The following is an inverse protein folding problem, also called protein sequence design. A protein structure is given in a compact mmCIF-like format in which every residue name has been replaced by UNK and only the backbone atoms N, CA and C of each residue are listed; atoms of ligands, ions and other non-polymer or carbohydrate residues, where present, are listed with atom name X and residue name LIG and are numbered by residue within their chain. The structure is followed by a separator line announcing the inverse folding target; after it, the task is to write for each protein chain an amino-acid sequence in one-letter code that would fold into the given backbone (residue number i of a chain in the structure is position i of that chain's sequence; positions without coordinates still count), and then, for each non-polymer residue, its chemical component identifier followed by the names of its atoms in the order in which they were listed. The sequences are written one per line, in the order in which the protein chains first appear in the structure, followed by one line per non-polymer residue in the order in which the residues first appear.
data_IF_740660429001
#
_entry.id   IF_740660429001
#
_cell.length_a   1.000
_cell.length_b   1.000
_cell.length_c   1.000
_cell.angle_alpha   90.00
_cell.angle_beta   90.00
_cell.angle_gamma   90.00
#
_symmetry.space_group_name_H-M   'P 1'
#
loop_
_entity.id
_entity.type
_entity.pdbx_description
1 polymer ?
#
# COMPACT_ATOMS: atom_id res chain seq x y z
N UNK A 1 16.15 -7.97 -3.09
CA UNK A 1 14.81 -7.99 -2.36
C UNK A 1 14.30 -7.91 -3.93
N UNK A 2 13.29 -8.56 -4.17
CA UNK A 2 12.51 -8.27 -5.16
C UNK A 2 10.90 -8.35 -4.54
N UNK A 3 10.29 -6.65 -4.97
CA UNK A 3 8.39 -6.53 -4.58
C UNK A 3 8.66 -5.88 -5.53
N UNK A 4 7.23 -5.88 -5.35
CA UNK A 4 6.37 -4.95 -6.09
C UNK A 4 6.49 -3.04 -5.77
N UNK A 5 6.35 -2.35 -6.89
CA UNK A 5 6.76 -1.25 -5.73
C UNK A 5 6.06 -0.44 -5.38
N UNK A 6 4.62 -1.09 -4.90
CA UNK A 6 3.42 -0.97 -4.52
C UNK A 6 3.25 -1.73 -3.58
N UNK A 7 4.17 -2.96 -2.88
CA UNK A 7 4.18 -3.81 -2.08
C UNK A 7 4.75 -2.18 -0.40
N UNK A 8 3.93 -2.73 0.55
CA UNK A 8 4.08 -1.67 1.57
C UNK A 8 4.04 -2.28 3.15
N UNK A 9 3.73 -3.58 2.65
CA UNK A 9 3.84 -4.72 4.11
C UNK A 9 2.55 -4.59 4.72
N UNK A 10 2.65 -5.00 6.04
CA UNK A 10 1.79 -5.31 6.51
C UNK A 10 0.89 -4.23 7.71
N UNK A 11 -0.03 -3.68 8.28
CA UNK A 11 -0.52 -2.86 8.85
C UNK A 11 -1.03 -3.44 10.30
N UNK A 12 -1.51 -2.94 11.77
CA UNK A 12 -1.98 -3.44 12.95
C UNK A 12 -3.07 -2.77 13.42
N UNK A 13 -4.05 -3.22 13.37
CA UNK A 13 -5.23 -2.39 13.95
C UNK A 13 -5.32 -2.20 15.37
N UNK A 14 -5.46 -1.47 16.22
CA UNK A 14 -5.39 -1.82 17.60
C UNK A 14 -7.47 -2.32 18.29
N UNK A 15 -7.04 -2.44 19.17
CA UNK A 15 -8.78 -2.90 19.67
C UNK A 15 -10.20 -2.16 19.23
N UNK A 16 -10.08 -1.00 18.76
CA UNK A 16 -11.30 -0.25 18.43
C UNK A 16 -10.70 -0.51 16.84
N UNK A 17 -10.15 -1.14 16.39
CA UNK A 17 -10.27 -1.32 14.63
C UNK A 17 -9.39 0.08 13.91
N UNK A 18 -8.96 0.90 15.19
CA UNK A 18 -7.95 1.80 14.06
C UNK A 18 -6.58 1.32 13.75
N UNK A 19 -6.16 1.96 12.78
CA UNK A 19 -4.59 1.92 12.54
C UNK A 19 -4.54 3.15 12.18
N UNK A 20 -2.93 3.90 13.21
CA UNK A 20 -2.08 4.90 13.07
C UNK A 20 -0.96 3.77 12.35
N UNK A 21 -0.31 4.90 11.14
CA UNK A 21 1.22 3.88 10.81
C UNK A 21 1.96 5.93 10.65
N UNK A 22 2.96 5.39 10.71
CA UNK A 22 4.09 6.11 10.30
C UNK A 22 4.89 5.53 9.39
N UNK A 23 5.09 5.68 8.13
CA UNK A 23 5.95 4.81 7.02
C UNK A 23 6.99 5.50 6.35
N UNK A 24 8.04 5.02 6.23
CA UNK A 24 9.06 5.78 5.12
C UNK A 24 9.13 4.36 3.82
N UNK A 25 9.21 4.81 2.64
CA UNK A 25 9.64 3.74 1.60
C UNK A 25 10.31 4.66 0.55
N UNK A 26 11.24 4.01 0.02
CA UNK A 26 12.18 4.62 -0.50
C UNK A 26 12.42 4.19 -2.03
N UNK A 27 11.41 3.48 -2.41
CA UNK A 27 11.36 2.41 -3.92
C UNK A 27 9.99 3.79 -4.49
N UNK A 28 8.69 3.68 -3.65
CA UNK A 28 7.75 4.53 -4.46
C UNK A 28 7.79 5.72 -4.11
N UNK A 29 7.55 6.58 -5.69
CA UNK A 29 7.61 8.05 -6.41
C UNK A 29 6.38 8.59 -6.30
N UNK A 30 6.59 10.25 -5.76
CA UNK A 30 5.52 11.23 -6.68
C UNK A 30 5.62 11.61 -7.64
N UNK A 31 6.25 11.96 -8.54
CA UNK A 31 6.50 13.05 -9.40
C UNK A 31 7.70 11.77 -10.91
N UNK A 32 7.20 12.11 -11.56
CA UNK A 32 7.86 11.79 -13.26
C UNK A 32 8.66 10.86 -13.21
N UNK A 33 8.87 9.68 -12.42
CA UNK A 33 8.90 8.28 -12.78
C UNK A 33 7.95 6.77 -13.33
N UNK A 34 8.67 5.74 -13.54
CA UNK A 34 7.89 4.14 -14.13
C UNK A 34 6.90 4.10 -12.34
N UNK A 35 7.75 4.45 -11.19
CA UNK A 35 7.34 3.90 -9.80
C UNK A 35 6.77 5.32 -8.77
N UNK A 36 5.93 6.29 -10.24
CA UNK A 36 5.17 6.79 -9.60
C UNK A 36 3.47 6.05 -9.08
N UNK A 37 3.10 6.52 -8.17
CA UNK A 37 1.89 5.84 -7.21
C UNK A 37 0.75 6.71 -7.45
N UNK A 38 0.78 8.16 -8.09
CA UNK A 38 0.09 9.58 -8.37
C UNK A 38 -1.18 8.75 -8.98
N UNK A 39 -2.43 8.81 -9.20
CA UNK A 39 -3.60 8.01 -9.84
C UNK A 39 -3.57 6.42 -9.58
N UNK A 40 -2.83 6.04 -8.75
CA UNK A 40 -3.02 4.76 -8.04
C UNK A 40 -4.15 5.17 -6.89
N UNK A 41 -4.18 3.48 -6.38
CA UNK A 41 -4.85 3.63 -4.51
C UNK A 41 -4.19 2.39 -3.94
N UNK A 42 -4.17 3.20 -2.51
CA UNK A 42 -3.76 2.44 -1.62
C UNK A 42 -4.95 1.29 -1.42
N UNK A 43 -4.81 0.54 -1.11
CA UNK A 43 -5.22 -0.67 -0.84
C UNK A 43 -5.54 -1.21 0.94
N UNK A 44 -6.07 -1.26 1.60
CA UNK A 44 -6.15 -2.22 2.46
C UNK A 44 -6.59 -3.56 2.41
N UNK A 45 -6.15 -4.92 2.90
CA UNK A 45 -6.42 -6.20 2.73
C UNK A 45 -7.25 -6.88 4.19
N UNK A 46 -8.11 -7.83 3.90
CA UNK A 46 -8.92 -8.30 5.03
C UNK A 46 -7.65 -9.21 6.09
N UNK A 47 -7.03 -10.07 5.40
CA UNK A 47 -5.58 -10.67 6.00
C UNK A 47 -4.73 -10.48 6.08
N UNK A 48 -3.50 -10.56 6.49
CA UNK A 48 -2.06 -10.39 6.28
C UNK A 48 -1.54 -10.78 5.42
N UNK A 49 -0.65 -10.17 5.01
CA UNK A 49 0.17 -10.72 3.58
C UNK A 49 1.43 -11.30 4.19
N UNK A 50 1.96 -12.79 3.58
CA UNK A 50 2.62 -13.42 4.32
C UNK A 50 4.26 -13.32 3.45
N UNK A 51 4.40 -11.53 2.52
CA UNK A 51 5.26 -11.50 2.05
C UNK A 51 6.15 -12.48 0.67
N UNK A 52 4.86 -13.39 0.02
CA UNK A 52 5.70 -13.99 -1.00
C UNK A 52 6.08 -15.48 -0.22
N UNK A 53 5.70 -15.15 0.88
CA UNK A 53 7.07 -17.04 1.78
C UNK A 53 5.85 -17.75 2.08
N UNK A 54 4.38 -17.55 1.77
CA UNK A 54 3.60 -18.77 2.80
C UNK A 54 3.23 -19.93 1.60
N UNK A 55 3.68 -20.25 0.44
CA UNK A 55 3.79 -20.97 -0.52
C UNK A 55 2.15 -21.87 -0.57
N UNK A 56 1.38 -20.66 -1.10
CA UNK A 56 -0.13 -20.36 -1.35
C UNK A 56 0.29 -19.79 -3.55
N UNK A 57 -0.25 -20.13 -4.16
CA UNK A 57 -0.39 -20.45 -5.39
C UNK A 57 -0.34 -18.42 -5.85
N UNK A 58 -0.73 -17.89 -4.49
CA UNK A 58 -1.01 -16.26 -4.93
C UNK A 58 -0.05 -15.29 -3.97
N UNK A 59 0.64 -16.23 -3.33
CA UNK A 59 1.69 -15.35 -2.04
C UNK A 59 2.70 -14.68 -3.12
N UNK A 60 3.32 -15.04 -4.22
CA UNK A 60 4.17 -14.56 -4.90
C UNK A 60 3.10 -12.90 -5.54
N UNK A 61 2.39 -13.30 -5.87
CA UNK A 61 1.61 -12.42 -6.57
C UNK A 61 0.95 -10.93 -5.73
N UNK A 62 0.42 -11.48 -4.85
CA UNK A 62 -0.52 -10.82 -3.86
C UNK A 62 -0.27 -10.87 -2.35
N UNK A 63 0.14 -11.81 -2.32
CA UNK A 63 1.07 -11.94 -0.68
C UNK A 63 -0.18 -12.73 0.11
N UNK A 64 -1.06 -13.92 -0.30
CA UNK A 64 -2.07 -14.03 0.24
C UNK A 64 -3.20 -13.14 0.93
N UNK A 65 -3.19 -12.30 1.28
CA UNK A 65 -3.54 -11.04 1.79
C UNK A 65 -5.19 -11.15 1.76
N UNK A 66 -5.68 -11.43 1.17
CA UNK A 66 -7.39 -11.96 0.91
C UNK A 66 -8.17 -10.43 0.25
N UNK A 67 -9.45 -10.61 0.79
CA UNK A 67 -10.26 -9.28 0.06
C UNK A 67 -9.87 -8.21 0.61
N UNK A 68 -10.07 -7.08 -0.85
CA UNK A 68 -9.75 -5.92 -0.62
C UNK A 68 -10.79 -5.08 0.17
N UNK A 69 -10.97 -4.86 1.41
CA UNK A 69 -11.39 -4.55 2.42
C UNK A 69 -11.58 -2.55 2.51
N UNK A 70 -10.64 -1.93 1.52
CA UNK A 70 -11.20 -0.29 1.48
C UNK A 70 -9.78 0.10 0.51
N UNK A 71 -10.08 1.14 -0.09
CA UNK A 71 -9.45 2.07 -1.02
C UNK A 71 -9.70 3.12 -1.27
N UNK A 72 -8.68 4.06 -1.55
CA UNK A 72 -8.58 5.16 -1.71
C UNK A 72 -7.53 5.36 -2.73
N UNK A 73 -8.02 6.41 -3.62
CA UNK A 73 -6.86 6.96 -4.67
C UNK A 73 -6.05 8.23 -4.39
N UNK A 74 -4.49 7.74 -4.65
CA UNK A 74 -3.65 8.52 -4.51
C UNK A 74 -3.41 10.17 -5.36
N UNK A 75 -4.00 11.11 -4.57
CA UNK A 75 -3.97 12.46 -5.55
C UNK A 75 -2.53 13.62 -5.13
N UNK A 76 -2.12 14.07 -5.77
CA UNK A 76 -1.37 15.32 -5.37
C UNK A 76 -1.99 16.31 -4.97
N UNK A 77 -2.04 16.76 -3.59
CA UNK A 77 -2.50 17.58 -3.15
C UNK A 77 -1.89 19.03 -3.76
N UNK A 78 -3.23 19.91 -4.53
CA UNK A 78 -2.98 21.10 -4.72
C UNK A 78 -2.17 22.39 -3.53
N UNK A 79 -1.30 22.94 -3.61
CA UNK A 79 -1.13 23.91 -2.77
C UNK A 79 -2.32 25.24 -2.65
N UNK A 80 -3.06 25.38 -1.93
CA UNK A 80 -3.65 26.63 -1.65
C UNK A 80 -2.87 27.58 -2.84
N UNK A 81 -3.35 28.09 -3.44
CA UNK A 81 -3.51 30.06 -3.74
C UNK A 81 -3.41 30.45 -3.01
N UNK A 82 -2.93 31.03 -2.11
CA UNK A 82 -2.78 32.21 -1.40
C UNK A 82 -3.27 33.33 -2.29
N UNK A 83 -4.60 33.49 -2.31
CA UNK A 83 -5.21 34.75 -3.29
C UNK A 83 -5.73 35.53 -1.69
#
# INVERSE_FOLDING_TARGET
MNRHVGDLGNVTANRAGNIIINMQDSIIQLHNSTQSIVNRAFVLHAMRDDGGMGGFTDSTTTGNAGARIACGNIMLKKNKSSD
#
